data_IF_324825329669
#
_entry.id   IF_324825329669
#
_cell.length_a   1.000
_cell.length_b   1.000
_cell.length_c   1.000
_cell.angle_alpha   90.00
_cell.angle_beta   90.00
_cell.angle_gamma   90.00
#
_symmetry.space_group_name_H-M   'P 1'
#
loop_
_entity.id
_entity.type
_entity.pdbx_description
1 polymer ?
#
# COMPACT_ATOMS: atom_id res chain seq x y z
N UNK A 1 15.31 9.64 2.72
CA UNK A 1 13.89 9.63 1.54
C UNK A 1 14.20 11.14 0.61
N UNK A 2 13.49 10.69 -0.47
CA UNK A 2 14.03 12.09 -1.82
C UNK A 2 12.95 13.57 -1.29
N UNK A 3 12.59 13.55 -0.60
CA UNK A 3 11.72 14.93 -0.29
C UNK A 3 11.92 15.22 1.41
N UNK A 4 12.94 16.16 1.53
CA UNK A 4 13.41 16.12 2.73
C UNK A 4 12.28 16.68 3.80
N UNK A 5 11.15 17.95 3.48
CA UNK A 5 10.48 18.15 4.27
C UNK A 5 9.34 16.91 4.81
N UNK A 6 9.31 16.17 3.77
CA UNK A 6 8.38 15.13 4.67
C UNK A 6 9.16 14.29 5.19
N UNK A 7 10.60 13.75 5.28
CA UNK A 7 11.69 13.11 6.33
C UNK A 7 11.45 14.11 7.45
N UNK A 8 11.65 15.53 7.72
CA UNK A 8 11.11 16.35 8.96
C UNK A 8 10.24 16.80 9.27
N UNK A 9 8.93 16.15 8.57
CA UNK A 9 7.67 16.13 9.35
C UNK A 9 7.01 18.00 8.66
N UNK A 10 7.46 17.86 7.93
CA UNK A 10 7.01 19.50 6.97
C UNK A 10 6.75 20.54 7.95
N UNK A 11 6.40 20.80 9.58
CA UNK A 11 6.47 22.08 10.41
C UNK A 11 7.02 21.50 11.48
N UNK A 12 7.46 22.70 12.66
CA UNK A 12 8.04 22.76 13.51
C UNK A 12 7.78 21.47 14.75
N UNK A 13 6.26 21.26 14.94
CA UNK A 13 5.64 20.51 15.79
C UNK A 13 5.63 19.05 15.69
N UNK A 14 5.29 18.78 14.00
CA UNK A 14 5.71 17.64 13.31
C UNK A 14 7.48 17.03 13.77
N UNK A 15 7.76 18.19 13.59
CA UNK A 15 9.43 17.77 13.65
C UNK A 15 9.87 17.31 15.02
N UNK A 16 9.56 17.66 16.00
CA UNK A 16 9.56 18.00 17.62
C UNK A 16 8.92 16.35 17.73
N UNK A 17 7.69 16.38 17.50
CA UNK A 17 6.78 15.14 17.57
C UNK A 17 7.80 13.67 16.96
N UNK A 18 8.41 14.12 15.93
CA UNK A 18 8.99 12.99 15.26
C UNK A 18 10.39 12.50 16.50
N UNK A 19 11.38 13.91 16.35
CA UNK A 19 12.36 13.19 17.44
C UNK A 19 11.85 12.90 18.64
N UNK A 20 10.86 12.95 19.37
CA UNK A 20 10.32 12.75 20.57
C UNK A 20 9.93 11.16 20.34
N UNK A 21 8.87 10.82 19.50
CA UNK A 21 9.00 9.44 19.13
C UNK A 21 10.12 8.47 19.00
N UNK A 22 10.81 9.29 18.15
CA UNK A 22 12.14 8.14 17.83
C UNK A 22 13.34 8.25 19.00
N UNK A 23 13.03 9.09 20.11
CA UNK A 23 13.59 9.16 21.58
C UNK A 23 13.51 8.14 22.32
N UNK A 24 12.32 8.08 22.30
CA UNK A 24 11.17 7.14 23.41
C UNK A 24 11.33 5.58 23.01
N UNK A 25 11.23 5.45 21.19
CA UNK A 25 11.50 4.23 20.76
C UNK A 25 13.00 3.59 20.91
N UNK A 26 13.65 4.42 20.82
CA UNK A 26 15.15 4.27 20.96
C UNK A 26 15.31 3.69 19.29
N UNK A 27 14.45 3.99 18.36
CA UNK A 27 14.18 4.16 16.69
C UNK A 27 14.38 4.98 16.01
N UNK A 28 14.84 5.09 14.76
CA UNK A 28 14.19 6.50 13.63
C UNK A 28 13.07 6.01 13.90
N UNK A 29 12.09 6.38 13.35
CA UNK A 29 10.52 6.55 13.24
C UNK A 29 10.60 6.06 11.65
N UNK A 30 9.91 4.96 11.04
CA UNK A 30 9.83 4.32 9.76
C UNK A 30 9.61 5.60 8.80
N UNK A 31 10.11 5.74 7.80
CA UNK A 31 9.57 6.62 6.65
C UNK A 31 8.11 6.53 5.96
N UNK A 32 7.27 5.00 5.87
CA UNK A 32 6.09 4.74 6.49
C UNK A 32 4.95 5.21 7.44
N UNK A 33 5.67 5.23 8.07
CA UNK A 33 5.27 6.58 9.43
C UNK A 33 5.05 8.08 9.16
N UNK A 34 6.11 8.31 8.50
CA UNK A 34 6.63 10.11 8.66
C UNK A 34 5.41 10.47 7.21
N UNK A 35 5.76 9.47 6.05
CA UNK A 35 4.62 10.17 5.08
C UNK A 35 2.99 10.02 5.29
N UNK A 36 2.43 9.20 6.29
CA UNK A 36 1.01 9.50 7.01
C UNK A 36 1.09 10.86 7.79
N UNK A 37 2.04 11.37 8.36
CA UNK A 37 1.94 12.74 8.94
C UNK A 37 2.60 13.90 8.89
N UNK A 38 3.04 13.34 7.86
CA UNK A 38 3.10 14.80 6.74
C UNK A 38 1.88 15.24 6.32
N UNK A 39 0.98 14.82 5.91
CA UNK A 39 -0.15 15.60 5.18
C UNK A 39 -1.34 14.63 5.55
N UNK A 40 -1.18 14.80 6.98
CA UNK A 40 -2.64 13.61 7.77
C UNK A 40 -3.89 14.02 7.00
N UNK A 41 -4.75 15.31 6.86
CA UNK A 41 -5.74 15.53 6.26
C UNK A 41 -5.94 14.86 4.58
N UNK A 42 -4.82 15.38 3.54
CA UNK A 42 -4.52 14.52 2.41
C UNK A 42 -4.47 13.26 1.97
N UNK A 43 -3.39 12.25 2.89
CA UNK A 43 -3.75 11.12 2.23
C UNK A 43 -3.17 10.16 3.51
N UNK A 44 -3.14 10.51 4.97
CA UNK A 44 -2.63 10.37 6.08
C UNK A 44 -3.51 9.57 6.68
N UNK A 45 -4.77 9.86 7.42
CA UNK A 45 -5.92 9.56 7.35
C UNK A 45 -6.49 8.62 7.29
N UNK A 46 -7.15 9.09 5.70
CA UNK A 46 -7.75 8.18 4.74
C UNK A 46 -6.69 6.53 4.68
N UNK A 47 -6.25 6.94 4.40
CA UNK A 47 -4.32 5.90 4.16
C UNK A 47 -4.32 5.03 5.44
N UNK A 48 -4.48 5.46 6.60
CA UNK A 48 -3.70 4.77 7.78
C UNK A 48 -5.52 4.41 8.39
N UNK A 49 -6.59 5.01 8.25
CA UNK A 49 -7.97 4.19 8.32
C UNK A 49 -8.46 2.95 8.13
N UNK A 50 -7.98 2.95 6.36
CA UNK A 50 -8.38 1.84 5.84
C UNK A 50 -7.21 0.54 5.84
N UNK A 51 -5.86 0.96 6.09
CA UNK A 51 -4.91 0.08 6.32
C UNK A 51 -5.55 -0.78 7.35
N UNK A 52 -5.51 -0.11 8.61
CA UNK A 52 -6.39 -0.70 9.93
C UNK A 52 -7.67 -1.41 9.92
N UNK A 53 -7.96 -1.04 9.30
CA UNK A 53 -9.68 -1.96 9.20
C UNK A 53 -8.86 -3.22 8.20
N UNK A 54 -8.23 -3.15 6.91
CA UNK A 54 -8.12 -4.64 6.26
C UNK A 54 -7.28 -5.25 7.29
N UNK A 55 -5.96 -4.79 7.82
CA UNK A 55 -5.11 -5.88 8.64
C UNK A 55 -5.52 -5.95 9.92
N UNK A 56 -6.62 -5.09 10.56
CA UNK A 56 -5.94 -5.76 12.56
C UNK A 56 -8.48 -5.57 12.22
N UNK A 57 -9.10 -5.58 11.34
CA UNK A 57 -10.55 -5.63 11.52
C UNK A 57 -10.73 -7.03 11.23
N UNK A 58 -12.23 -7.02 11.62
CA UNK A 58 -12.62 -8.75 11.65
C UNK A 58 -13.01 -9.10 10.33
N UNK A 59 -12.27 -10.25 9.93
CA UNK A 59 -11.82 -10.71 8.49
C UNK A 59 -11.62 -12.55 9.12
N UNK A 60 -11.87 -13.38 8.19
CA UNK A 60 -11.51 -14.45 8.49
C UNK A 60 -10.25 -15.05 8.03
N UNK A 61 -9.57 -13.79 7.21
CA UNK A 61 -8.32 -14.30 7.24
C UNK A 61 -7.09 -14.03 8.64
N UNK A 62 -6.34 -14.53 9.34
CA UNK A 62 -5.60 -14.31 10.77
C UNK A 62 -4.87 -12.99 10.57
N UNK A 63 -4.43 -12.46 11.28
CA UNK A 63 -3.84 -11.09 10.78
C UNK A 63 -2.18 -11.55 10.70
N UNK A 64 -1.64 -12.97 10.36
CA UNK A 64 -0.52 -13.63 10.23
C UNK A 64 -0.57 -13.60 8.91
N UNK A 65 -1.67 -14.48 7.93
CA UNK A 65 -2.05 -14.51 6.70
C UNK A 65 -2.36 -12.97 6.38
N UNK A 66 -2.43 -11.81 6.50
CA UNK A 66 -2.63 -10.73 6.26
C UNK A 66 -1.18 -9.90 6.15
N UNK A 67 -0.75 -10.11 6.59
CA UNK A 67 0.92 -9.64 6.91
C UNK A 67 1.57 -10.45 5.71
N UNK A 68 1.13 -11.59 5.53
CA UNK A 68 2.33 -12.38 4.58
C UNK A 68 1.51 -12.02 3.35
N UNK A 69 0.06 -11.93 3.01
CA UNK A 69 -0.21 -11.02 1.83
C UNK A 69 0.27 -9.71 1.05
N UNK A 70 0.89 -8.59 2.46
CA UNK A 70 1.53 -7.44 2.44
C UNK A 70 3.05 -7.77 2.22
N UNK A 71 3.94 -8.66 2.27
CA UNK A 71 5.12 -9.18 2.65
C UNK A 71 5.48 -9.78 0.79
N UNK A 72 4.33 -10.50 0.37
CA UNK A 72 4.13 -10.91 -0.81
C UNK A 72 3.87 -10.08 -2.04
N UNK A 73 3.08 -8.95 -1.64
CA UNK A 73 2.44 -7.95 -2.92
C UNK A 73 4.04 -6.81 -2.27
N UNK A 74 4.50 -6.94 -1.83
CA UNK A 74 5.81 -5.70 -1.49
C UNK A 74 6.81 -6.81 -2.25
N UNK A 75 7.15 -8.00 -2.39
CA UNK A 75 8.01 -9.02 -3.32
C UNK A 75 7.59 -8.90 -4.63
N UNK A 76 6.32 -8.72 -5.19
CA UNK A 76 6.00 -8.64 -6.41
C UNK A 76 6.08 -7.57 -7.22
N UNK A 77 6.58 -6.53 -6.63
CA UNK A 77 6.81 -5.15 -6.70
C UNK A 77 7.87 -4.87 -6.42
N UNK A 78 8.52 -5.90 -5.78
CA UNK A 78 10.38 -5.21 -5.85
C UNK A 78 10.71 -4.30 -4.59
N UNK A 79 9.49 -4.08 -3.76
CA UNK A 79 10.28 -3.04 -2.04
C UNK A 79 10.89 -3.44 -1.27
N UNK A 80 11.96 -3.49 -1.41
CA UNK A 80 12.87 -4.26 -0.34
C UNK A 80 12.24 -3.68 1.09
N UNK A 81 12.02 -2.56 1.34
CA UNK A 81 11.91 -1.86 3.24
C UNK A 81 10.65 -3.05 3.36
N UNK A 82 8.91 -3.01 2.44
CA UNK A 82 8.06 -3.73 2.80
C UNK A 82 8.36 -5.17 3.11
N UNK A 83 9.02 -5.39 2.11
CA UNK A 83 9.07 -6.87 2.10
C UNK A 83 9.67 -7.51 3.41
N UNK A 84 10.77 -6.55 3.99
CA UNK A 84 11.45 -6.78 5.43
C UNK A 84 10.61 -6.69 6.26
N UNK A 85 9.62 -5.74 6.58
CA UNK A 85 8.84 -5.27 7.47
C UNK A 85 7.60 -6.34 7.42
N UNK A 86 6.90 -6.51 6.82
CA UNK A 86 5.95 -7.15 6.88
C UNK A 86 6.06 -9.09 6.96
N UNK A 87 7.42 -8.97 6.58
CA UNK A 87 7.59 -10.76 6.81
C UNK A 87 8.74 -10.86 8.14
N UNK A 88 8.98 -9.78 8.83
CA UNK A 88 9.12 -9.52 10.52
C UNK A 88 7.76 -9.47 11.10
N UNK A 89 6.95 -9.24 10.40
CA UNK A 89 5.99 -9.21 11.66
C UNK A 89 4.85 -10.19 11.35
N UNK A 90 4.83 -10.86 10.13
CA UNK A 90 3.95 -11.87 9.73
C UNK A 90 4.83 -13.60 10.68
N UNK A 91 5.99 -13.58 10.61
CA UNK A 91 6.69 -14.32 11.33
C UNK A 91 6.81 -14.41 12.78
N UNK A 92 5.69 -13.62 13.62
CA UNK A 92 5.55 -13.35 14.82
C UNK A 92 3.80 -14.14 15.09
N UNK A 93 3.25 -14.00 13.76
CA UNK A 93 2.04 -14.56 13.94
C UNK A 93 1.72 -15.98 13.32
N UNK A 94 2.76 -16.07 12.64
CA UNK A 94 3.07 -17.35 11.47
C UNK A 94 4.12 -18.56 12.13
N UNK A 95 4.23 -19.61 11.50
CA UNK A 95 5.30 -20.36 11.72
C UNK A 95 6.69 -19.67 10.74
N UNK A 96 8.05 -19.21 11.49
CA UNK A 96 8.58 -18.66 11.20
C UNK A 96 8.97 -19.51 9.63
N UNK A 97 9.82 -20.74 9.87
CA UNK A 97 10.26 -21.38 8.38
C UNK A 97 9.26 -21.59 7.71
N UNK A 98 7.73 -21.35 7.84
CA UNK A 98 6.67 -21.30 6.71
C UNK A 98 6.58 -20.02 6.12
N UNK A 99 6.72 -18.89 6.59
CA UNK A 99 6.83 -17.69 6.30
C UNK A 99 8.26 -17.47 5.19
N UNK A 100 9.21 -17.78 5.58
CA UNK A 100 10.10 -17.80 5.12
C UNK A 100 9.69 -18.56 3.46
N UNK A 101 9.68 -19.28 3.54
CA UNK A 101 9.52 -20.66 2.90
C UNK A 101 8.50 -19.83 1.43
N UNK A 102 7.70 -18.83 1.93
CA UNK A 102 6.25 -18.46 1.66
C UNK A 102 6.34 -17.28 0.88
N UNK A 103 7.75 -16.12 1.64
CA UNK A 103 8.50 -15.51 0.54
C UNK A 103 9.02 -15.79 0.08
N UNK A 104 10.07 -16.35 -0.16
CA UNK A 104 10.61 -17.38 -1.23
C UNK A 104 9.76 -17.96 -2.41
N UNK A 105 9.32 -19.15 -2.18
CA UNK A 105 8.60 -19.22 -3.00
C UNK A 105 6.83 -19.99 -2.64
N UNK A 106 5.86 -18.83 -2.56
CA UNK A 106 4.31 -19.47 -1.72
C UNK A 106 4.05 -20.88 -2.74
N UNK A 107 4.39 -20.94 -3.75
CA UNK A 107 4.01 -22.22 -4.25
C UNK A 107 4.51 -23.79 -4.00
N UNK A 108 6.01 -23.39 -3.31
CA UNK A 108 6.28 -25.01 -2.83
C UNK A 108 6.61 -24.94 -1.35
N UNK A 109 5.61 -23.43 -1.02
CA UNK A 109 5.41 -23.57 0.59
C UNK A 109 4.82 -23.96 1.12
N UNK A 110 4.43 -25.18 2.31
CA UNK A 110 3.10 -25.86 3.23
C UNK A 110 2.35 -24.97 3.82
N UNK A 111 1.50 -24.37 2.48
CA UNK A 111 0.63 -23.41 2.70
C UNK A 111 -0.95 -24.22 2.34
N UNK A 112 -1.82 -24.26 3.17
CA UNK A 112 -3.17 -24.49 3.19
C UNK A 112 -3.59 -24.24 1.66
N UNK A 113 -4.55 -25.44 0.46
CA UNK A 113 -4.90 -25.29 -0.53
C UNK A 113 -5.72 -23.63 -0.60
N UNK A 114 -6.45 -23.12 0.11
CA UNK A 114 -7.00 -21.89 0.17
C UNK A 114 -6.16 -20.88 -0.26
N UNK A 115 -5.15 -21.03 1.20
CA UNK A 115 -4.18 -19.76 0.83
C UNK A 115 -3.13 -19.78 -0.83
N UNK A 116 -2.70 -21.11 -1.27
CA UNK A 116 -2.39 -20.95 -2.34
C UNK A 116 -3.25 -20.46 -3.38
N UNK A 117 -3.83 -20.40 -3.09
CA UNK A 117 -5.01 -20.37 -4.14
C UNK A 117 -5.87 -18.91 -4.30
N UNK A 118 -5.56 -18.46 -3.39
CA UNK A 118 -5.49 -16.68 -2.98
C UNK A 118 -4.27 -15.96 -3.56
N UNK A 119 -3.42 -16.45 -3.20
CA UNK A 119 -2.10 -16.04 -3.28
C UNK A 119 -1.87 -16.11 -4.92
N UNK A 120 -2.22 -16.96 -5.58
CA UNK A 120 -1.92 -17.03 -7.04
C UNK A 120 -3.33 -15.92 -7.74
N UNK A 121 -4.38 -15.91 -7.36
CA UNK A 121 -5.53 -14.97 -7.41
C UNK A 121 -4.72 -13.15 -7.25
N UNK A 122 -4.05 -12.99 -6.13
CA UNK A 122 -3.29 -12.08 -5.59
C UNK A 122 -2.30 -11.54 -6.24
N UNK A 123 -1.68 -12.23 -6.46
CA UNK A 123 -0.34 -12.24 -7.59
C UNK A 123 -0.75 -11.48 -8.95
N UNK A 124 -1.61 -12.35 -9.84
CA UNK A 124 -2.15 -11.71 -10.87
C UNK A 124 -3.04 -10.43 -10.94
N UNK A 125 -3.57 -10.18 -9.74
CA UNK A 125 -3.98 -8.95 -9.28
C UNK A 125 -2.95 -7.67 -8.94
N UNK A 126 -1.83 -8.01 -7.87
CA UNK A 126 -1.26 -7.09 -8.10
C UNK A 126 0.11 -6.91 -9.11
N UNK A 127 0.00 -7.38 -9.97
CA UNK A 127 0.88 -7.61 -10.99
C UNK A 127 0.66 -7.16 -12.26
N UNK A 128 -0.19 -7.81 -12.86
CA UNK A 128 -1.12 -7.38 -14.23
C UNK A 128 -2.72 -7.48 -13.81
N UNK A 129 -3.06 -6.73 -13.40
CA UNK A 129 -4.49 -6.59 -13.26
C UNK A 129 -5.10 -6.68 -14.37
N UNK A 130 -4.72 -6.29 -15.87
CA UNK A 130 -5.75 -6.81 -16.81
C UNK A 130 -5.47 -7.66 -17.36
N UNK A 131 -5.02 -8.65 -16.70
CA UNK A 131 -4.91 -10.21 -17.17
C UNK A 131 -5.99 -10.75 -16.00
N UNK A 132 -6.49 -9.66 -15.14
CA UNK A 132 -7.38 -10.58 -14.35
C UNK A 132 -8.74 -10.98 -14.84
N UNK A 133 -9.28 -12.20 -14.94
CA UNK A 133 -10.68 -12.29 -15.25
C UNK A 133 -12.11 -12.83 -14.21
N UNK A 134 -12.82 -13.20 -14.54
CA UNK A 134 -14.22 -13.30 -13.86
C UNK A 134 -13.67 -15.22 -13.23
N UNK A 135 -13.02 -16.27 -13.96
CA UNK A 135 -12.54 -17.53 -14.21
C UNK A 135 -11.94 -17.89 -12.52
N UNK A 136 -10.18 -16.73 -12.92
CA UNK A 136 -9.96 -16.39 -11.60
C UNK A 136 -10.64 -16.23 -9.94
N UNK A 137 -11.61 -15.34 -10.25
CA UNK A 137 -12.31 -15.45 -8.79
C UNK A 137 -13.42 -16.67 -8.86
N UNK A 138 -13.85 -17.11 -9.62
CA UNK A 138 -14.50 -18.49 -9.60
C UNK A 138 -13.63 -19.34 -9.20
N UNK A 139 -12.30 -19.68 -9.39
CA UNK A 139 -11.23 -20.53 -9.02
C UNK A 139 -11.38 -20.32 -7.26
N UNK A 140 -10.83 -18.95 -7.09
CA UNK A 140 -11.02 -18.92 -5.37
C UNK A 140 -12.38 -19.55 -4.41
N UNK A 141 -13.23 -18.88 -4.94
CA UNK A 141 -14.55 -19.49 -4.67
C UNK A 141 -14.47 -21.13 -4.67
N UNK A 142 -14.51 -22.06 -5.66
CA UNK A 142 -14.65 -23.23 -5.76
C UNK A 142 -13.46 -23.54 -4.99
N UNK A 143 -12.75 -23.18 -4.28
CA UNK A 143 -12.02 -23.85 -2.44
C UNK A 143 -12.21 -23.18 -1.73
N UNK A 144 -13.58 -22.67 -1.53
CA UNK A 144 -14.58 -22.44 -0.37
C UNK A 144 -14.29 -21.39 0.06
N UNK A 145 -13.72 -20.35 -0.50
CA UNK A 145 -13.54 -19.08 -0.51
C UNK A 145 -15.28 -18.43 -0.69
N UNK A 146 -15.51 -17.14 0.57
CA UNK A 146 -16.60 -16.38 0.53
C UNK A 146 -16.05 -14.99 -0.40
N UNK A 147 -16.79 -14.27 -1.04
CA UNK A 147 -16.59 -13.01 -1.38
C UNK A 147 -16.19 -12.00 -0.76
N UNK A 148 -17.02 -12.17 0.41
CA UNK A 148 -15.75 -11.35 1.49
C UNK A 148 -14.25 -11.51 1.94
N UNK A 149 -14.33 -12.88 2.22
CA UNK A 149 -12.56 -13.54 2.12
C UNK A 149 -11.64 -12.60 1.09
N UNK A 150 -12.14 -13.01 0.10
CA UNK A 150 -11.78 -12.21 -1.36
C UNK A 150 -11.50 -10.75 -1.45
N UNK A 151 -12.64 -9.89 -1.26
CA UNK A 151 -12.49 -8.60 -0.74
C UNK A 151 -11.24 -8.33 0.25
N UNK A 152 -11.81 -8.87 1.44
CA UNK A 152 -10.35 -8.72 2.56
C UNK A 152 -8.88 -8.72 1.79
N UNK A 153 -8.98 -9.55 1.27
CA UNK A 153 -7.33 -9.98 0.92
C UNK A 153 -7.17 -9.11 -0.29
N UNK A 154 -8.03 -8.54 -1.45
CA UNK A 154 -7.60 -7.99 -2.23
C UNK A 154 -7.44 -6.32 -1.55
N UNK A 155 -8.02 -6.35 -0.48
CA UNK A 155 -7.89 -4.95 0.64
C UNK A 155 -6.38 -4.53 0.50
N UNK A 156 -6.19 -5.87 1.64
CA UNK A 156 -4.96 -5.43 2.25
C UNK A 156 -3.49 -5.53 0.57
N UNK A 157 -3.78 -5.53 -0.51
CA UNK A 157 -2.81 -6.37 -1.66
C UNK A 157 -2.99 -4.63 -2.53
N UNK A 158 -4.06 -4.07 -2.85
CA UNK A 158 -4.66 -2.59 -2.64
C UNK A 158 -3.87 -1.53 -1.58
N UNK A 159 -3.70 -1.43 -0.64
CA UNK A 159 -3.34 -0.79 0.13
C UNK A 159 -1.73 -0.86 0.12
N UNK A 160 -1.03 -2.17 0.34
CA UNK A 160 0.55 -2.30 0.00
C UNK A 160 0.25 -2.21 -1.51
N UNK A 161 -0.08 -2.24 -2.76
CA UNK A 161 -0.19 -1.74 -3.71
C UNK A 161 0.38 0.03 -3.89
N UNK A 162 -0.47 0.31 -3.22
CA UNK A 162 0.03 1.74 -3.09
C UNK A 162 0.89 2.43 -2.23
N UNK A 163 1.48 1.83 -1.12
CA UNK A 163 2.34 1.47 -0.18
C UNK A 163 3.98 1.75 -0.39
N UNK A 164 3.66 0.46 -1.63
CA UNK A 164 5.38 -0.01 -2.20
C UNK A 164 6.28 1.08 -3.35
N UNK A 165 4.61 1.79 -3.76
CA UNK A 165 4.93 2.86 -4.78
C UNK A 165 5.43 3.86 -4.25
N UNK A 166 4.91 4.22 -2.98
CA UNK A 166 5.45 5.13 -2.22
C UNK A 166 6.50 5.10 -1.33
N UNK A 167 7.02 4.23 -1.06
CA UNK A 167 8.21 3.88 -0.87
C UNK A 167 9.12 3.96 -1.53
N UNK A 168 9.16 3.32 -2.69
CA UNK A 168 10.21 3.29 -3.65
C UNK A 168 10.35 4.62 -4.68
N UNK A 169 8.91 5.41 -5.05
CA UNK A 169 8.62 6.44 -5.39
C UNK A 169 9.90 7.93 -4.17
N UNK A 170 9.53 7.79 -3.15
CA UNK A 170 10.09 8.32 -2.22
C UNK A 170 11.35 7.82 -1.38
N UNK A 171 11.84 6.91 -2.07
CA UNK A 171 13.25 6.12 -1.03
C UNK A 171 12.82 6.39 -0.53
N UNK A 172 12.31 5.24 0.44
CA UNK A 172 12.23 5.23 1.82
C UNK A 172 14.07 4.48 2.19
N UNK A 173 14.05 4.85 3.75
CA UNK A 173 15.33 4.34 4.58
C UNK A 173 15.24 2.95 4.78
N UNK A 174 16.23 2.32 4.64
CA UNK A 174 15.42 0.68 4.76
C UNK A 174 16.51 0.65 6.41
N UNK A 175 15.56 0.04 7.30
CA UNK A 175 16.03 0.16 8.83
C UNK A 175 17.04 -0.36 8.63
N UNK A 176 17.91 -1.45 9.82
CA UNK A 176 18.45 -2.74 9.75
C UNK A 176 17.57 -4.00 10.36
N UNK A 177 17.54 -5.05 10.36
CA UNK A 177 16.85 -5.97 10.68
C UNK A 177 16.47 -6.39 12.00
N UNK A 178 17.23 -5.56 12.87
CA UNK A 178 16.55 -5.49 14.17
C UNK A 178 16.23 -4.47 14.64
N UNK A 179 15.97 -3.28 14.01
CA UNK A 179 14.87 -2.01 13.97
C UNK A 179 13.39 -3.05 13.59
N UNK A 180 13.42 -3.63 12.29
CA UNK A 180 12.41 -4.09 11.85
C UNK A 180 11.78 -5.52 12.94
N UNK A 181 12.51 -5.94 13.79
CA UNK A 181 12.58 -7.13 14.56
C UNK A 181 11.48 -6.59 16.29
N UNK A 182 12.39 -5.15 16.14
CA UNK A 182 12.37 -4.71 17.46
C UNK A 182 10.72 -3.76 17.25
N UNK A 183 10.63 -3.35 16.32
CA UNK A 183 8.88 -2.94 16.08
C UNK A 183 7.95 -3.88 15.62
N UNK A 184 7.95 -5.00 15.00
CA UNK A 184 7.00 -5.81 14.94
C UNK A 184 5.92 -6.69 15.58
N UNK A 185 6.59 -6.72 17.05
CA UNK A 185 5.51 -6.83 18.07
C UNK A 185 4.53 -5.58 18.84
N UNK A 186 5.36 -4.43 18.72
CA UNK A 186 3.95 -3.17 18.24
C UNK A 186 3.06 -3.31 17.27
N UNK A 187 3.64 -3.43 16.51
CA UNK A 187 2.92 -3.66 14.63
C UNK A 187 2.12 -4.77 15.11
N UNK A 188 2.39 -5.61 15.05
CA UNK A 188 1.13 -6.82 15.16
C UNK A 188 0.48 -6.80 16.32
N UNK A 189 0.51 -6.20 17.56
CA UNK A 189 -0.41 -5.76 18.78
C UNK A 189 -1.65 -4.77 18.09
N UNK A 190 -0.49 -3.14 17.83
CA UNK A 190 -1.09 -1.93 17.87
C UNK A 190 -1.73 -1.69 16.71
N UNK A 191 -1.07 -2.50 15.30
CA UNK A 191 -1.38 -1.94 13.93
C UNK A 191 -0.79 -0.73 13.12
N UNK A 192 -1.66 -0.13 12.63
CA UNK A 192 -1.03 1.15 11.29
C UNK A 192 -1.38 2.40 12.29
N UNK A 193 -2.63 2.39 12.95
CA UNK A 193 -2.66 3.82 13.59
C UNK A 193 -2.03 4.12 14.94
N UNK A 194 -2.04 5.23 15.30
CA UNK A 194 -1.46 6.15 16.36
C UNK A 194 -3.00 6.44 17.29
N UNK A 195 -2.51 5.52 18.75
CA UNK A 195 -3.82 5.56 19.69
C UNK A 195 -4.73 4.37 19.57
N UNK A 196 -5.90 4.39 20.21
CA UNK A 196 -6.73 3.39 20.41
C UNK A 196 -7.64 3.43 18.49
N UNK A 197 -7.83 2.43 17.75
CA UNK A 197 -8.49 2.41 16.99
C UNK A 197 -10.15 1.25 17.67
N UNK A 198 -11.28 1.67 17.51
CA UNK A 198 -12.06 0.92 17.86
C UNK A 198 -12.57 0.49 16.37
N UNK A 199 -12.19 -0.83 15.96
CA UNK A 199 -12.62 -1.18 14.73
C UNK A 199 -14.20 -1.88 15.29
N UNK A 200 -15.44 -1.55 14.69
CA UNK A 200 -16.57 -2.27 15.12
C UNK A 200 -17.23 -2.89 14.14
N UNK A 201 -17.24 -4.61 13.70
CA UNK A 201 -17.82 -5.09 12.83
C UNK A 201 -16.81 -5.10 12.10
N UNK A 202 -17.34 -5.58 10.45
CA UNK A 202 -16.70 -6.08 9.28
C UNK A 202 -16.14 -4.94 8.51
N UNK A 203 -15.29 -4.45 8.14
CA UNK A 203 -14.53 -3.39 7.26
C UNK A 203 -15.47 -3.25 6.19
N UNK A 204 -15.92 -1.67 5.41
CA UNK A 204 -16.78 -1.89 4.13
C UNK A 204 -15.67 -0.89 4.08
N UNK A 205 -14.71 -2.17 3.21
CA UNK A 205 -13.50 -1.63 2.80
C UNK A 205 -13.88 -0.62 0.99
N UNK A 206 -15.04 -0.62 0.53
CA UNK A 206 -15.55 0.07 -0.66
C UNK A 206 -16.24 1.48 -0.42
N UNK A 207 -16.21 1.93 0.95
CA UNK A 207 -16.52 3.30 1.53
C UNK A 207 -15.10 3.75 1.74
N UNK A 208 -14.30 2.92 2.43
CA UNK A 208 -12.73 2.94 2.82
C UNK A 208 -11.95 3.59 1.76
N UNK A 209 -12.00 2.75 0.51
CA UNK A 209 -11.71 3.13 -0.84
C UNK A 209 -12.15 4.47 -1.81
N UNK A 210 -13.21 4.52 -1.10
CA UNK A 210 -13.85 5.66 -1.74
C UNK A 210 -13.70 6.78 -1.42
N UNK A 211 -12.99 6.95 0.30
CA UNK A 211 -13.07 7.90 1.28
C UNK A 211 -11.58 8.39 0.94
N UNK A 212 -10.73 7.25 0.34
CA UNK A 212 -9.22 7.52 0.04
C UNK A 212 -9.20 8.78 -1.04
N UNK A 213 -10.42 7.99 -2.01
CA UNK A 213 -10.44 8.41 -3.28
C UNK A 213 -10.62 9.73 -3.44
N UNK A 214 -11.99 10.25 -3.20
CA UNK A 214 -12.06 11.50 -2.47
C UNK A 214 -11.35 12.21 -2.12
N UNK A 215 -10.57 11.83 -0.96
CA UNK A 215 -9.32 12.81 -0.26
C UNK A 215 -8.66 13.40 -1.21
N UNK A 216 -8.16 11.98 -1.87
CA UNK A 216 -6.52 12.01 -2.61
C UNK A 216 -7.52 12.60 -3.85
N UNK A 217 -8.02 12.38 -5.00
CA UNK A 217 -8.22 13.06 -5.93
C UNK A 217 -8.90 14.26 -6.32
N UNK A 218 -9.98 14.20 -5.24
CA UNK A 218 -10.92 15.42 -5.61
C UNK A 218 -11.03 16.51 -5.17
N UNK A 219 -10.63 15.95 -3.25
CA UNK A 219 -10.58 16.93 -1.94
C UNK A 219 -9.53 17.80 -2.00
N UNK A 220 -9.58 19.08 -0.82
CA UNK A 220 -8.75 20.37 -1.36
C UNK A 220 -7.37 20.00 -1.35
N UNK A 221 -6.16 20.15 -1.98
CA UNK A 221 -4.83 20.06 -2.15
C UNK A 221 -3.93 21.44 -2.51
N UNK A 222 -2.77 21.10 -2.35
CA UNK A 222 -1.40 22.20 -3.23
C UNK A 222 -2.11 22.42 -4.82
N UNK A 223 -1.97 20.72 -5.39
CA UNK A 223 -2.12 20.93 -6.16
C UNK A 223 -3.33 20.64 -6.96
N UNK A 224 -3.85 21.05 -8.35
CA UNK A 224 -5.00 21.29 -8.78
C UNK A 224 -5.35 19.92 -8.92
N UNK A 225 -6.74 19.50 -9.04
CA UNK A 225 -7.67 18.79 -9.08
C UNK A 225 -7.60 17.20 -10.39
N UNK A 226 -7.66 18.62 -11.32
CA UNK A 226 -7.56 17.85 -12.55
C UNK A 226 -5.99 17.32 -12.89
N UNK A 227 -5.14 17.55 -12.58
CA UNK A 227 -3.82 17.51 -12.78
C UNK A 227 -3.28 16.03 -11.92
N UNK A 228 -3.93 16.06 -10.30
CA UNK A 228 -4.35 14.54 -9.77
C UNK A 228 -4.63 13.47 -10.22
N UNK A 229 -5.61 14.25 -10.87
CA UNK A 229 -6.49 12.65 -11.91
C UNK A 229 -5.73 12.69 -12.86
N UNK A 230 -4.95 13.17 -13.44
CA UNK A 230 -4.28 12.81 -14.66
C UNK A 230 -3.00 12.14 -14.45
N UNK A 231 -2.36 12.33 -13.34
CA UNK A 231 -1.20 11.61 -12.70
C UNK A 231 -1.75 10.28 -11.96
N UNK A 232 -3.20 9.94 -11.47
CA UNK A 232 -3.70 8.45 -10.99
C UNK A 232 -4.09 7.71 -12.21
N UNK A 233 -4.86 8.52 -12.98
CA UNK A 233 -5.39 7.78 -14.41
C UNK A 233 -3.69 7.32 -15.58
N UNK A 234 -2.91 8.24 -15.28
CA UNK A 234 -1.89 7.40 -16.17
C UNK A 234 -0.78 6.84 -15.38
N UNK A 235 -0.65 6.83 -14.01
CA UNK A 235 0.05 5.66 -13.28
C UNK A 235 -0.97 4.01 -13.10
N UNK A 236 -2.18 4.14 -14.00
CA UNK A 236 -3.48 3.26 -14.08
C UNK A 236 -3.00 2.72 -15.61
N UNK A 237 -2.37 3.24 -16.26
CA UNK A 237 -2.02 2.54 -17.27
C UNK A 237 -2.69 3.77 -18.49
N UNK A 238 -3.55 4.73 -18.27
CA UNK A 238 -4.43 6.15 -18.83
C UNK A 238 -3.51 6.80 -19.99
N UNK A 239 -4.08 7.83 -20.36
CA UNK A 239 -3.20 8.56 -21.61
C UNK A 239 -2.50 9.66 -20.55
N UNK A 240 -1.36 9.80 -21.43
CA UNK A 240 0.17 10.50 -21.10
C UNK A 240 -0.71 12.31 -20.32
N UNK A 241 0.30 12.34 -19.63
CA UNK A 241 0.16 13.85 -18.61
C UNK A 241 0.61 14.62 -19.94
N UNK A 242 0.46 16.12 -20.18
CA UNK A 242 0.67 16.96 -21.14
C UNK A 242 2.42 17.63 -20.72
N UNK A 243 2.56 17.57 -19.52
CA UNK A 243 3.66 17.47 -19.06
C UNK A 243 5.06 16.65 -18.82
N UNK A 244 5.63 16.61 -19.27
CA UNK A 244 6.71 15.14 -19.80
C UNK A 244 7.06 14.58 -18.34
N UNK A 245 7.66 15.72 -17.30
CA UNK A 245 8.09 15.31 -16.08
C UNK A 245 7.13 14.84 -15.01
N UNK A 246 5.71 15.16 -15.47
CA UNK A 246 4.71 14.36 -14.79
C UNK A 246 4.52 13.03 -15.21
N UNK A 247 4.52 12.72 -16.68
CA UNK A 247 3.90 11.99 -17.40
C UNK A 247 5.14 10.33 -17.26
N UNK A 248 5.86 11.38 -16.86
CA UNK A 248 7.69 9.99 -16.97
C UNK A 248 7.74 9.41 -15.60
N UNK A 249 7.56 10.54 -14.72
CA UNK A 249 7.21 9.91 -12.98
C UNK A 249 5.71 8.94 -12.73
N UNK A 250 4.62 9.77 -13.09
CA UNK A 250 3.57 8.41 -13.40
C UNK A 250 3.32 7.51 -13.82
N UNK A 251 3.78 7.51 -15.10
CA UNK A 251 4.00 6.01 -15.68
C UNK A 251 4.69 5.08 -15.06
N UNK A 252 6.23 5.58 -14.43
CA UNK A 252 6.99 4.75 -13.87
C UNK A 252 6.70 4.16 -12.44
N UNK A 253 5.57 5.52 -11.71
CA UNK A 253 5.03 5.08 -10.30
C UNK A 253 4.26 3.87 -10.62
N UNK A 254 3.62 4.05 -11.74
CA UNK A 254 2.48 2.88 -12.13
C UNK A 254 3.14 1.76 -12.41
N UNK A 255 4.10 1.52 -13.70
CA UNK A 255 4.50 -0.08 -14.25
C UNK A 255 5.62 -0.45 -13.10
N UNK A 256 6.81 0.34 -12.42
CA UNK A 256 8.18 -0.22 -11.87
C UNK A 256 8.28 0.63 -11.20
N UNK A 257 8.01 0.91 -9.66
CA UNK A 257 7.75 2.07 -8.54
C UNK A 257 9.77 1.89 -8.42
N UNK A 258 9.88 1.07 -8.11
CA UNK A 258 11.30 0.69 -7.56
C UNK A 258 12.71 1.13 -8.49
N UNK A 259 12.87 1.54 -10.10
CA UNK A 259 13.35 1.58 -11.19
C UNK A 259 12.84 3.77 -10.63
N UNK A 260 12.34 4.02 -10.06
CA UNK A 260 12.70 5.48 -9.88
C UNK A 260 13.62 5.96 -9.76
N UNK A 261 13.74 7.18 -10.54
CA UNK A 261 15.49 7.89 -9.85
C UNK A 261 15.19 9.25 -8.96
N UNK A 262 16.37 9.49 -8.50
CA UNK A 262 16.40 10.89 -7.63
C UNK A 262 16.34 11.97 -9.02
N UNK A 263 16.40 12.21 -9.92
CA UNK A 263 16.25 12.81 -11.12
C UNK A 263 15.00 12.91 -11.62
N UNK A 264 14.07 12.18 -12.03
CA UNK A 264 12.69 11.78 -12.27
C UNK A 264 11.62 12.64 -11.03
N UNK A 265 12.17 12.39 -9.69
CA UNK A 265 11.60 13.60 -8.50
C UNK A 265 12.40 14.65 -8.26
N UNK A 266 13.18 14.92 -9.26
CA UNK A 266 13.98 16.59 -8.73
C UNK A 266 12.68 17.07 -9.65
N UNK A 267 12.93 16.35 -11.25
CA UNK A 267 12.36 17.11 -11.84
C UNK A 267 11.02 17.76 -11.91
N UNK A 268 10.20 16.91 -10.86
CA UNK A 268 8.83 17.32 -10.81
C UNK A 268 8.60 18.02 -9.64
N UNK A 269 9.48 17.94 -8.38
CA UNK A 269 10.44 19.17 -7.98
C UNK A 269 9.94 19.99 -8.28
N UNK A 270 11.16 20.54 -9.29
CA UNK A 270 11.26 21.38 -10.12
C UNK A 270 10.28 22.34 -10.76
N UNK A 271 9.34 21.43 -11.18
CA UNK A 271 8.01 22.22 -11.83
C UNK A 271 6.92 22.51 -10.99
N UNK A 272 6.96 21.65 -9.82
CA UNK A 272 6.18 22.25 -8.91
C UNK A 272 6.23 23.75 -8.23
N UNK A 273 8.08 23.47 -7.78
CA UNK A 273 8.01 24.48 -7.36
C UNK A 273 7.89 24.20 -5.49
N UNK A 274 7.68 23.62 -4.90
CA UNK A 274 7.63 23.11 -3.71
C UNK A 274 7.55 21.40 -3.60
N UNK A 275 8.14 20.62 -2.06
CA UNK A 275 8.00 19.86 -2.30
C UNK A 275 6.52 19.15 -1.65
N UNK A 276 5.75 19.97 -1.26
CA UNK A 276 4.35 19.47 -0.85
C UNK A 276 3.73 19.21 -1.77
N UNK A 277 3.22 20.00 -3.14
CA UNK A 277 2.97 19.64 -4.40
C UNK A 277 4.05 18.30 -5.22
N UNK A 278 4.79 18.60 -5.12
CA UNK A 278 5.22 17.34 -5.51
C UNK A 278 4.89 15.71 -4.62
N UNK A 279 4.64 15.83 -3.55
CA UNK A 279 4.28 14.93 -2.30
C UNK A 279 2.84 14.40 -3.15
N UNK A 280 1.81 15.52 -3.61
CA UNK A 280 0.32 15.44 -3.66
C UNK A 280 0.59 14.80 -5.40
N UNK A 281 1.13 14.86 -6.03
CA UNK A 281 0.94 14.25 -7.48
C UNK A 281 1.95 12.93 -7.25
N UNK A 282 2.32 12.60 -6.77
CA UNK A 282 3.48 11.30 -6.33
C UNK A 282 2.37 10.16 -5.36
N UNK A 283 1.97 10.26 -4.60
CA UNK A 283 0.71 10.07 -3.91
C UNK A 283 -0.77 10.03 -4.69
N UNK A 284 -0.81 10.82 -5.33
CA UNK A 284 -2.09 10.42 -6.70
C UNK A 284 -1.84 9.60 -7.58
N UNK A 285 -0.40 9.55 -7.89
CA UNK A 285 0.18 8.15 -8.97
C UNK A 285 -0.10 7.38 -7.91
N UNK A 286 0.57 7.21 -6.68
CA UNK A 286 0.57 5.98 -6.30
C UNK A 286 -1.24 5.26 -5.70
N UNK A 287 -1.92 6.23 -5.20
CA UNK A 287 -3.27 5.58 -5.35
C UNK A 287 -3.74 5.35 -6.74
N UNK A 288 -3.65 6.10 -7.50
CA UNK A 288 -4.53 5.91 -8.70
C UNK A 288 -4.47 4.61 -9.37
N UNK A 289 -2.72 4.01 -9.22
CA UNK A 289 -2.43 3.23 -9.48
C UNK A 289 -3.03 1.73 -8.66
N UNK A 290 -3.05 2.00 -7.31
CA UNK A 290 -3.74 1.11 -6.34
C UNK A 290 -5.19 0.92 -6.42
N UNK A 291 -5.75 1.85 -6.61
CA UNK A 291 -7.34 1.69 -6.79
C UNK A 291 -7.63 1.10 -8.33
N UNK A 292 -6.91 1.50 -9.12
CA UNK A 292 -7.26 0.93 -10.50
C UNK A 292 -7.37 -0.97 -10.15
N UNK A 293 -6.21 -1.51 -9.38
CA UNK A 293 -6.77 -2.81 -8.81
C UNK A 293 -7.43 -2.90 -8.30
N UNK A 294 -8.38 -2.34 -7.48
CA UNK A 294 -9.02 -2.70 -6.21
C UNK A 294 -10.38 -2.52 -7.30
N UNK A 295 -10.43 -1.40 -8.46
CA UNK A 295 -11.73 -1.78 -8.99
C UNK A 295 -11.94 -2.64 -10.15
N UNK A 296 -10.59 -3.62 -10.64
CA UNK A 296 -10.95 -4.30 -11.40
C UNK A 296 -10.91 -5.68 -10.72
N UNK A 297 -10.30 -6.09 -9.54
CA UNK A 297 -10.90 -7.38 -8.61
C UNK A 297 -12.30 -6.98 -8.42
N UNK A 298 -13.16 -5.90 -8.19
CA UNK A 298 -14.41 -5.53 -7.81
C UNK A 298 -15.13 -5.88 -9.13
N UNK A 299 -14.83 -5.70 -10.07
CA UNK A 299 -15.08 -5.69 -12.02
C UNK A 299 -15.82 -7.37 -11.68
N UNK A 300 -14.09 -8.29 -11.21
CA UNK A 300 -13.84 -9.77 -12.11
C UNK A 300 -15.08 -10.46 -10.36
N UNK A 301 -15.07 -9.65 -9.67
CA UNK A 301 -16.15 -10.39 -8.64
C UNK A 301 -17.77 -10.09 -8.51
N UNK A 302 -17.92 -8.85 -9.51
CA UNK A 302 -19.32 -8.87 -9.46
C UNK A 302 -19.57 -10.04 -11.28
N UNK A 303 -18.59 -9.92 -12.03
CA UNK A 303 -18.93 -10.87 -12.83
C UNK A 303 -18.97 -12.18 -12.64
N UNK A 304 -17.86 -12.70 -12.00
CA UNK A 304 -17.84 -14.40 -11.47
C UNK A 304 -19.46 -14.42 -10.82
N UNK A 305 -20.15 -13.40 -10.02
CA UNK A 305 -21.33 -13.61 -9.28
C UNK A 305 -22.52 -13.98 -10.06
N UNK A 306 -22.27 -12.77 -11.38
CA UNK A 306 -23.36 -13.08 -12.83
C UNK A 306 -23.06 -14.72 -12.90
N UNK A 307 -22.09 -15.20 -13.33
CA UNK A 307 -21.91 -16.56 -14.12
C UNK A 307 -22.12 -17.65 -12.95
N UNK A 308 -22.37 -17.38 -11.54
CA UNK A 308 -22.16 -18.42 -11.00
C UNK A 308 -23.54 -19.06 -10.29
#
# INVERSE_FOLDING_TARGET
>A
MRLLQVEKGGGFFQALLIRFISMVSGMRLPDAARIVMYHQDFYGKPMTGWTQAAMRGESNWSVGERELFAALTAKWNSCTFCVKAHTAIASLALDKTLVDAAVEDFRQAKLSSKVKAILVFLEIFAKTPDELTAEHVLTVLHEGMTQQEVEDAMAVVTLFSITVRLADALNFAIPDDGDFSRSAPRMLEKGYVFGKSKLLGHPDHRALAEALRKRVLEGPGTMDIALRQAMAKRAAGGPAVGEAAYDDLARQIGLAAYKITDEQVKKVMQKTGNEKAAFELIVAAAVGAGLYRWEKGLSMLKEAHELS
#
